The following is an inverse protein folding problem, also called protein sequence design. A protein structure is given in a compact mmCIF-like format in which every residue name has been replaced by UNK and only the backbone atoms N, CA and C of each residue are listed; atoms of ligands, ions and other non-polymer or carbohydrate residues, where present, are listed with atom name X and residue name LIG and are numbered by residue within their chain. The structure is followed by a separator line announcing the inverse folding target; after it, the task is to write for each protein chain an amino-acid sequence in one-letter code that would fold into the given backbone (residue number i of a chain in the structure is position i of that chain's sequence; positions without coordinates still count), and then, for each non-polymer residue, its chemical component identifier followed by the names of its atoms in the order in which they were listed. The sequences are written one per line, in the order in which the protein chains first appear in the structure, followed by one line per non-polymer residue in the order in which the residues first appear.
data_IF_872515462564
#
_entry.id   IF_872515462564
#
_cell.length_a   1.000
_cell.length_b   1.000
_cell.length_c   1.000
_cell.angle_alpha   90.00
_cell.angle_beta   90.00
_cell.angle_gamma   90.00
#
_symmetry.space_group_name_H-M   'P 1'
#
loop_
_entity.id
_entity.type
_entity.pdbx_description
1 polymer ?
#
# COMPACT_ATOMS: atom_id res chain seq x y z
N UNK A 1 -6.86 12.02 14.16
CA UNK A 1 -5.83 13.11 13.95
C UNK A 1 -5.70 12.25 12.88
N UNK A 2 -5.02 12.85 11.58
CA UNK A 2 -4.14 12.28 10.64
C UNK A 2 -2.76 13.01 10.53
N UNK A 3 -1.68 12.21 10.37
CA UNK A 3 -0.17 11.90 10.31
C UNK A 3 0.22 13.45 9.96
N UNK A 4 -0.82 14.31 9.40
CA UNK A 4 -0.61 15.44 8.36
C UNK A 4 -1.08 16.97 8.75
N UNK A 5 -0.32 17.99 9.16
CA UNK A 5 -0.81 19.34 9.47
C UNK A 5 -1.79 19.60 8.36
N UNK A 6 -2.88 20.93 8.66
CA UNK A 6 -4.13 21.59 8.02
C UNK A 6 -2.93 22.01 6.67
N UNK A 7 -1.73 22.57 6.69
CA UNK A 7 -1.22 22.72 5.25
C UNK A 7 -1.07 21.85 4.19
N UNK A 8 -0.64 20.91 4.65
CA UNK A 8 -0.08 19.47 3.99
C UNK A 8 -1.67 19.03 3.52
N UNK A 9 -2.55 18.86 4.61
CA UNK A 9 -3.69 18.54 4.24
C UNK A 9 -4.07 19.33 3.00
N UNK A 10 -4.29 20.31 3.28
CA UNK A 10 -4.58 21.76 1.84
C UNK A 10 -4.46 21.17 0.59
N UNK A 11 -3.04 21.08 0.80
CA UNK A 11 -1.97 20.98 -0.44
C UNK A 11 -2.58 19.71 -1.10
N UNK A 12 -2.54 18.58 -0.43
CA UNK A 12 -3.41 17.12 -1.21
C UNK A 12 -4.41 16.89 -1.38
N UNK A 13 -5.33 17.64 -0.50
CA UNK A 13 -6.76 17.91 -0.72
C UNK A 13 -7.36 19.10 -1.96
N UNK A 14 -6.23 19.72 -2.57
CA UNK A 14 -6.14 20.33 -4.14
C UNK A 14 -5.85 19.29 -5.14
N UNK A 15 -5.06 18.31 -4.87
CA UNK A 15 -4.97 17.01 -6.13
C UNK A 15 -5.82 16.12 -5.94
N UNK A 16 -7.00 16.41 -5.25
CA UNK A 16 -7.91 15.02 -5.19
C UNK A 16 -9.02 15.83 -5.88
N UNK A 17 -9.89 14.97 -6.98
CA UNK A 17 -10.73 15.70 -7.54
C UNK A 17 -12.05 15.99 -6.75
N UNK A 18 -12.78 16.92 -6.83
CA UNK A 18 -13.79 17.70 -5.89
C UNK A 18 -14.70 16.61 -5.63
N UNK A 19 -15.09 15.32 -6.17
CA UNK A 19 -16.21 14.52 -5.86
C UNK A 19 -15.57 13.67 -4.91
N UNK A 20 -14.56 13.20 -5.07
CA UNK A 20 -13.78 12.66 -3.96
C UNK A 20 -14.17 12.96 -2.49
N UNK A 21 -13.99 14.65 -1.89
CA UNK A 21 -14.42 15.22 -1.03
C UNK A 21 -13.28 15.21 -0.32
N UNK A 22 -11.46 14.41 -1.07
CA UNK A 22 -10.61 14.71 0.15
C UNK A 22 -10.18 13.57 0.37
N UNK A 23 -10.62 12.56 -0.08
CA UNK A 23 -10.91 10.85 0.85
C UNK A 23 -10.13 10.26 -0.09
N UNK A 24 -8.70 10.61 0.51
CA UNK A 24 -7.50 9.50 -0.22
C UNK A 24 -7.76 8.24 -0.24
N UNK A 25 -8.36 7.55 1.33
CA UNK A 25 -8.57 6.17 1.00
C UNK A 25 -9.15 5.76 -0.35
N UNK A 26 -10.01 6.45 -0.99
CA UNK A 26 -10.65 6.16 -2.35
C UNK A 26 -9.98 6.06 -3.04
N UNK A 27 -9.33 6.62 -3.46
CA UNK A 27 -7.66 6.64 -4.64
C UNK A 27 -6.84 6.01 -4.42
N UNK A 28 -6.95 5.09 -3.15
CA UNK A 28 -5.66 4.60 -2.91
C UNK A 28 -5.71 2.85 -3.34
N UNK A 29 -7.27 2.61 -4.24
CA UNK A 29 -7.30 1.28 -4.91
C UNK A 29 -7.32 1.83 -6.24
N UNK A 30 -7.04 3.03 -7.17
CA UNK A 30 -7.95 2.84 -7.77
C UNK A 30 -6.53 2.35 -9.06
N UNK A 31 -5.32 2.31 -8.77
CA UNK A 31 -4.56 1.55 -9.47
C UNK A 31 -4.87 0.35 -9.61
N UNK A 32 -5.49 -0.60 -9.13
CA UNK A 32 -5.82 -2.28 -9.21
C UNK A 32 -7.26 -1.72 -9.82
N UNK A 33 -7.87 -1.43 -10.01
CA UNK A 33 -8.83 -1.30 -10.39
C UNK A 33 -9.08 -0.43 -12.19
N UNK A 34 -8.33 0.25 -12.42
CA UNK A 34 -7.92 0.37 -13.54
C UNK A 34 -7.74 -0.78 -14.46
N UNK A 35 -6.82 -1.57 -13.93
CA UNK A 35 -6.35 -3.21 -14.86
C UNK A 35 -7.09 -4.14 -14.63
N UNK A 36 -8.66 -4.10 -14.15
CA UNK A 36 -9.31 -4.90 -14.47
C UNK A 36 -10.24 -4.59 -15.14
N UNK A 37 -11.12 -5.59 -15.91
CA UNK A 37 -12.15 -5.69 -17.19
C UNK A 37 -13.18 -5.56 -16.83
N UNK A 38 -13.71 -5.68 -15.40
CA UNK A 38 -14.97 -5.50 -14.93
C UNK A 38 -15.06 -4.31 -14.32
N UNK A 39 -14.26 -3.55 -13.82
CA UNK A 39 -14.34 -2.11 -13.19
C UNK A 39 -14.23 -1.12 -14.01
N UNK A 40 -13.07 -1.39 -15.21
CA UNK A 40 -12.58 0.13 -16.06
C UNK A 40 -12.50 -1.37 -17.43
N UNK A 41 -13.89 -1.57 -17.75
CA UNK A 41 -13.96 -2.37 -19.30
C UNK A 41 -13.57 -1.99 -20.61
N UNK A 42 -13.53 -0.05 -20.53
CA UNK A 42 -12.85 0.00 -22.22
C UNK A 42 -11.85 0.65 -22.31
N UNK A 43 -11.37 0.63 -20.62
CA UNK A 43 -10.12 1.46 -20.42
C UNK A 43 -8.77 0.26 -20.34
N UNK A 44 -8.98 -0.64 -19.86
CA UNK A 44 -8.03 -1.19 -18.59
C UNK A 44 -6.73 -1.98 -19.48
N UNK A 45 -7.55 -1.91 -20.92
CA UNK A 45 -5.66 -2.26 -22.01
C UNK A 45 -5.31 -1.18 -22.32
N UNK A 46 -5.30 -0.35 -21.67
CA UNK A 46 -4.50 1.06 -22.24
C UNK A 46 -3.77 1.06 -20.64
N UNK A 47 -3.60 0.48 -19.63
CA UNK A 47 -2.79 0.63 -18.12
C UNK A 47 -2.51 -0.85 -17.59
N UNK A 48 -2.45 -1.84 -18.38
CA UNK A 48 -1.95 -3.30 -18.64
C UNK A 48 -0.76 -3.01 -18.56
N UNK A 49 0.29 -1.99 -18.84
CA UNK A 49 1.87 -1.74 -18.38
C UNK A 49 2.17 -1.71 -17.13
N UNK A 50 0.96 -0.86 -16.51
CA UNK A 50 1.43 -0.38 -14.72
C UNK A 50 1.46 -1.61 -14.18
N UNK A 51 0.50 -3.11 -14.58
CA UNK A 51 0.67 -4.35 -14.16
C UNK A 51 1.91 -4.87 -13.27
N UNK A 52 3.09 -4.63 -13.49
CA UNK A 52 4.61 -4.84 -13.04
C UNK A 52 5.09 -3.81 -12.01
N UNK A 53 3.99 -2.59 -12.43
CA UNK A 53 4.94 -1.64 -11.30
C UNK A 53 4.15 -1.47 -9.81
N UNK A 54 3.31 -2.50 -9.55
CA UNK A 54 2.96 -3.19 -8.03
C UNK A 54 3.93 -4.05 -7.19
N UNK A 55 4.66 -4.83 -8.14
CA UNK A 55 5.61 -5.79 -7.11
C UNK A 55 7.56 -5.27 -8.10
N UNK A 56 8.00 -6.24 -7.11
CA UNK A 56 9.21 -6.52 -7.60
C UNK A 56 9.31 -8.13 -7.28
N UNK A 57 10.20 -9.05 -8.79
CA UNK A 57 10.24 -10.31 -8.17
C UNK A 57 11.97 -11.13 -8.14
N UNK A 58 11.52 -11.56 -7.20
CA UNK A 58 12.88 -11.81 -6.25
C UNK A 58 13.27 -13.99 -6.51
N UNK A 59 14.20 -13.87 -7.13
CA UNK A 59 14.85 -14.99 -7.42
C UNK A 59 14.72 -16.05 -6.40
N UNK A 60 14.14 -17.27 -6.56
CA UNK A 60 13.74 -18.57 -5.78
C UNK A 60 14.52 -18.47 -4.29
N UNK A 61 14.28 -17.93 -3.08
CA UNK A 61 15.52 -17.99 -2.03
C UNK A 61 16.75 -17.11 -2.04
N UNK A 62 16.54 -16.34 -3.19
CA UNK A 62 17.75 -15.62 -3.04
C UNK A 62 17.12 -13.93 -2.30
N UNK A 63 17.49 -14.31 -0.95
CA UNK A 63 17.51 -13.27 0.17
C UNK A 63 17.80 -12.13 -0.16
N UNK A 64 18.03 -11.41 -1.38
CA UNK A 64 18.65 -10.08 -1.18
C UNK A 64 18.08 -9.64 -2.60
N UNK A 65 17.79 -8.15 -2.50
CA UNK A 65 17.19 -7.39 -2.93
C UNK A 65 18.71 -6.44 -4.17
N UNK A 66 18.48 -6.72 -5.77
CA UNK A 66 19.74 -5.84 -6.29
C UNK A 66 19.03 -5.33 -7.55
N UNK A 67 18.74 -3.93 -7.28
CA UNK A 67 17.96 -2.90 -8.36
C UNK A 67 17.95 -3.44 -9.49
N UNK A 68 19.60 -3.89 -10.09
CA UNK A 68 19.76 -4.15 -11.40
C UNK A 68 19.09 -5.63 -11.94
N UNK A 69 19.32 -6.18 -11.34
CA UNK A 69 18.43 -7.42 -11.54
C UNK A 69 17.10 -7.47 -11.03
N UNK A 70 16.22 -7.40 -10.35
CA UNK A 70 15.03 -7.17 -9.81
C UNK A 70 13.89 -6.69 -10.20
N UNK A 71 14.88 -4.96 -10.41
CA UNK A 71 13.91 -3.80 -10.83
C UNK A 71 14.38 -3.40 -12.49
N UNK A 72 14.70 -4.43 -13.87
CA UNK A 72 14.80 -3.60 -14.47
C UNK A 72 14.30 -2.88 -14.91
N UNK A 73 15.58 -1.46 -15.74
CA UNK A 73 14.43 -0.19 -16.44
C UNK A 73 13.72 0.45 -15.77
N UNK A 74 13.95 0.28 -14.14
CA UNK A 74 12.52 0.95 -13.07
C UNK A 74 11.18 0.64 -13.56
N UNK A 75 10.99 -1.08 -14.28
CA UNK A 75 9.67 -1.25 -14.40
C UNK A 75 9.59 -2.33 -13.10
N UNK A 76 9.47 -1.68 -12.22
CA UNK A 76 9.37 -2.55 -10.78
C UNK A 76 8.38 -1.34 -9.73
N UNK A 77 8.36 -1.64 -8.37
CA UNK A 77 7.64 -0.75 -7.68
C UNK A 77 8.66 0.19 -6.85
N UNK A 78 9.86 -0.28 -7.21
CA UNK A 78 11.09 0.82 -6.67
C UNK A 78 11.15 1.85 -7.45
N UNK A 79 10.94 1.41 -8.62
CA UNK A 79 10.90 2.39 -9.56
C UNK A 79 9.54 3.21 -10.08
N UNK A 80 8.57 2.66 -10.35
CA UNK A 80 7.48 3.63 -10.04
C UNK A 80 7.31 4.49 -8.69
N UNK A 81 7.47 4.36 -7.30
CA UNK A 81 7.78 4.72 -6.37
C UNK A 81 8.48 6.14 -7.05
N UNK A 82 9.86 5.70 -7.41
CA UNK A 82 10.93 7.19 -7.86
C UNK A 82 10.29 7.89 -8.56
N UNK A 83 9.50 7.19 -9.65
CA UNK A 83 8.82 8.01 -10.85
C UNK A 83 7.48 9.00 -10.62
N UNK A 84 6.79 8.31 -9.89
CA UNK A 84 5.25 9.14 -9.06
C UNK A 84 5.85 10.40 -8.26
N UNK A 85 7.24 10.26 -7.60
CA UNK A 85 7.09 11.14 -6.93
C UNK A 85 8.21 12.46 -7.14
N UNK A 86 8.50 11.93 -8.84
CA UNK A 86 8.65 13.48 -9.19
C UNK A 86 7.74 14.14 -10.00
N UNK A 87 7.02 12.96 -10.56
CA UNK A 87 5.50 13.76 -11.80
C UNK A 87 5.02 14.85 -10.25
N UNK A 88 4.58 14.12 -9.27
CA UNK A 88 3.46 14.82 -8.16
C UNK A 88 3.86 16.78 -7.93
N UNK A 89 5.72 16.51 -7.79
CA UNK A 89 6.21 17.87 -7.63
C UNK A 89 6.84 18.88 -8.88
N UNK A 90 6.52 17.95 -10.03
CA UNK A 90 6.82 18.39 -11.21
C UNK A 90 6.43 20.32 -11.12
N UNK A 91 7.33 21.05 -11.68
CA UNK A 91 6.83 22.64 -11.89
C UNK A 91 5.14 22.47 -12.75
N UNK A 92 4.41 23.34 -12.31
CA UNK A 92 3.09 24.07 -12.68
C UNK A 92 3.46 24.70 -13.95
N UNK A 93 2.58 23.99 -15.17
CA UNK A 93 2.59 24.27 -16.56
C UNK A 93 3.46 23.75 -17.42
N UNK A 94 4.70 22.93 -16.20
CA UNK A 94 5.27 22.05 -17.22
C UNK A 94 4.68 20.97 -18.10
N UNK A 95 5.39 19.42 -18.57
CA UNK A 95 5.21 18.96 -19.09
C UNK A 95 4.24 17.57 -18.56
N UNK A 96 4.09 18.10 -17.13
CA UNK A 96 2.86 17.04 -16.22
C UNK A 96 1.47 18.14 -16.17
N UNK A 97 0.45 17.57 -16.78
CA UNK A 97 -0.19 17.93 -16.55
C UNK A 97 -1.15 17.85 -14.81
N UNK A 98 -2.46 18.36 -14.79
CA UNK A 98 -3.22 18.39 -13.74
C UNK A 98 -3.47 16.94 -13.32
N UNK A 99 -4.16 15.87 -14.54
CA UNK A 99 -4.77 14.52 -14.49
C UNK A 99 -3.49 13.76 -14.50
N UNK A 100 -2.70 14.14 -14.88
CA UNK A 100 -1.06 13.20 -14.39
C UNK A 100 -0.46 13.44 -13.42
N UNK A 101 -0.81 14.52 -12.68
CA UNK A 101 -0.45 14.59 -11.39
C UNK A 101 -1.01 14.36 -10.34
N UNK A 102 -2.56 14.14 -10.75
CA UNK A 102 -3.38 13.37 -10.14
C UNK A 102 -3.37 11.76 -9.76
N UNK A 103 -3.00 11.06 -10.72
CA UNK A 103 -2.83 9.90 -11.28
C UNK A 103 -1.86 9.60 -10.92
N UNK A 104 -0.58 10.40 -10.40
CA UNK A 104 0.78 10.45 -9.72
C UNK A 104 0.15 9.91 -7.91
N UNK A 105 -0.38 10.82 -7.57
CA UNK A 105 -0.69 10.88 -6.46
C UNK A 105 -1.02 9.25 -5.85
N UNK A 106 -2.33 9.00 -7.00
CA UNK A 106 -3.38 7.44 -6.83
C UNK A 106 -2.22 6.47 -6.50
N UNK A 107 -1.30 6.35 -7.99
CA UNK A 107 -0.11 5.78 -7.53
C UNK A 107 0.60 5.05 -6.57
N UNK A 108 0.86 6.83 -6.10
CA UNK A 108 1.81 6.76 -4.94
C UNK A 108 0.95 6.18 -3.86
N UNK A 109 -0.54 6.63 -3.27
CA UNK A 109 -1.00 5.91 -2.70
C UNK A 109 -1.08 4.66 -2.34
N UNK A 110 -1.28 3.86 -3.62
CA UNK A 110 -1.28 2.49 -4.10
C UNK A 110 0.10 1.77 -3.38
N UNK A 111 1.09 1.96 -4.11
CA UNK A 111 2.28 1.39 -4.18
C UNK A 111 2.82 1.80 -3.18
N UNK A 112 2.65 2.56 -1.93
CA UNK A 112 3.14 2.55 -0.80
C UNK A 112 2.59 1.20 0.17
N UNK A 113 1.36 1.39 0.02
CA UNK A 113 0.61 0.05 0.41
C UNK A 113 1.16 -1.36 0.06
N UNK A 114 1.51 -1.36 -1.24
CA UNK A 114 1.79 -2.54 -2.35
C UNK A 114 3.21 -3.01 -1.67
N UNK A 115 4.20 -2.13 -1.58
CA UNK A 115 5.43 -2.06 -1.52
C UNK A 115 5.96 -2.64 0.52
N UNK A 116 4.84 -2.16 0.91
CA UNK A 116 4.66 -3.11 2.32
C UNK A 116 3.80 -4.75 2.72
N UNK A 117 3.48 -5.48 1.69
CA UNK A 117 2.86 -6.43 1.03
C UNK A 117 4.13 -7.44 0.95
N UNK A 118 4.28 -8.26 1.98
CA UNK A 118 5.60 -9.22 1.61
C UNK A 118 5.73 -10.06 0.11
N UNK A 119 4.71 -10.26 0.13
CA UNK A 119 4.87 -11.23 -1.40
C UNK A 119 4.82 -10.21 -2.66
N UNK A 120 4.16 -8.82 -2.65
CA UNK A 120 4.65 -7.93 -3.68
C UNK A 120 6.71 -7.74 -3.77
N UNK A 121 7.13 -8.12 -2.85
CA UNK A 121 8.49 -9.00 -3.00
C UNK A 121 8.51 -10.22 -3.19
N UNK A 122 7.62 -11.26 -3.45
CA UNK A 122 8.32 -12.27 -3.62
C UNK A 122 8.62 -12.93 -4.93
N UNK A 123 8.37 -14.51 -4.84
CA UNK A 123 9.93 -15.13 -5.40
C UNK A 123 9.18 -15.54 -7.19
N UNK A 124 9.79 -15.51 -7.79
CA UNK A 124 9.66 -16.25 -9.40
C UNK A 124 8.95 -17.30 -9.70
N UNK A 125 9.33 -18.48 -8.83
CA UNK A 125 9.14 -19.90 -9.02
C UNK A 125 7.55 -19.81 -8.95
N UNK A 126 7.02 -19.21 -8.18
CA UNK A 126 5.42 -19.55 -8.10
C UNK A 126 4.61 -17.88 -7.72
N UNK A 127 5.07 -16.85 -8.65
CA UNK A 127 4.57 -15.88 -8.81
C UNK A 127 4.10 -15.04 -7.98
N UNK A 128 5.19 -15.24 -6.46
CA UNK A 128 4.46 -14.24 -5.53
C UNK A 128 3.51 -14.97 -4.38
N UNK A 129 3.63 -16.04 -4.97
CA UNK A 129 2.77 -17.05 -4.43
C UNK A 129 1.17 -17.04 -5.14
N UNK A 130 1.05 -16.58 -6.04
CA UNK A 130 -0.04 -16.72 -6.73
C UNK A 130 -0.16 -18.14 -7.21
N UNK A 131 0.56 -19.22 -7.64
CA UNK A 131 0.64 -20.06 -8.13
C UNK A 131 0.68 -21.17 -7.12
N UNK A 132 0.73 -20.50 -5.87
CA UNK A 132 0.77 -21.80 -4.56
C UNK A 132 -0.95 -21.59 -3.89
N UNK A 133 -1.26 -23.05 -4.34
CA UNK A 133 -3.25 -22.75 -4.09
C UNK A 133 -3.34 -23.41 -2.97
N UNK A 134 -4.55 -23.55 -2.37
CA UNK A 134 -4.24 -24.01 -0.78
C UNK A 134 -5.44 -23.58 -0.10
N UNK A 135 -6.22 -24.39 1.37
CA UNK A 135 -6.98 -23.61 2.48
C UNK A 135 -6.78 -22.79 3.29
N UNK A 136 -7.67 -22.09 3.97
CA UNK A 136 -7.10 -21.16 4.65
C UNK A 136 -8.34 -21.11 5.69
N UNK A 137 -8.46 -21.80 6.92
CA UNK A 137 -8.92 -21.81 8.09
C UNK A 137 -10.22 -22.93 8.16
N UNK A 138 -9.51 -23.64 7.24
CA UNK A 138 -11.21 -24.97 6.94
C UNK A 138 -12.00 -24.79 5.83
N UNK A 139 -11.70 -23.82 4.98
CA UNK A 139 -12.33 -23.15 3.69
C UNK A 139 -12.94 -23.76 2.88
N UNK A 140 -13.99 -24.32 2.12
CA UNK A 140 -13.92 -25.20 1.21
C UNK A 140 -13.45 -24.74 -0.09
N UNK A 141 -13.44 -23.53 -0.17
CA UNK A 141 -13.27 -23.06 -1.70
C UNK A 141 -11.34 -22.73 -1.16
N UNK A 142 -10.54 -22.72 -2.56
CA UNK A 142 -9.33 -22.85 -2.52
C UNK A 142 -8.93 -20.78 -2.67
N UNK A 143 -7.74 -20.71 -1.87
CA UNK A 143 -7.18 -19.39 -2.43
C UNK A 143 -5.83 -19.82 -2.98
N UNK A 144 -5.47 -18.36 -3.45
CA UNK A 144 -3.87 -18.77 -3.45
C UNK A 144 -2.75 -17.80 -2.27
N UNK A 145 -1.86 -18.32 -2.42
CA UNK A 145 -1.06 -18.04 -1.04
C UNK A 145 -1.19 -16.11 -1.55
N UNK A 146 -0.97 -15.38 -2.42
CA UNK A 146 -1.20 -14.15 -2.63
C UNK A 146 -2.25 -13.75 -2.22
N UNK A 147 -3.07 -14.17 -2.63
CA UNK A 147 -4.48 -13.25 -2.23
C UNK A 147 -4.69 -13.53 -0.69
N UNK A 148 -4.30 -15.33 0.03
CA UNK A 148 -4.31 -15.28 1.80
C UNK A 148 -3.43 -14.00 2.37
N UNK A 149 -2.41 -13.12 1.64
CA UNK A 149 -1.99 -12.32 2.64
C UNK A 149 -2.44 -11.00 2.43
N UNK A 150 -3.39 -10.39 1.38
CA UNK A 150 -3.77 -9.24 0.65
C UNK A 150 -4.75 -9.41 1.05
N UNK A 151 -5.35 -10.60 1.45
CA UNK A 151 -6.84 -10.48 1.84
C UNK A 151 -7.59 -11.61 3.21
N UNK A 152 -7.21 -12.64 2.67
CA UNK A 152 -8.00 -13.58 3.82
C UNK A 152 -7.73 -13.70 5.01
N UNK A 153 -6.10 -13.22 5.44
CA UNK A 153 -5.58 -13.39 6.72
C UNK A 153 -6.14 -11.84 7.29
N UNK A 154 -6.44 -11.01 6.45
CA UNK A 154 -6.58 -9.14 6.89
C UNK A 154 -8.12 -9.46 7.22
N UNK A 155 -9.35 -10.59 6.47
CA UNK A 155 -10.37 -10.26 7.09
C UNK A 155 -10.81 -11.14 8.27
N UNK A 156 -9.87 -12.56 8.39
CA UNK A 156 -10.09 -13.23 9.35
C UNK A 156 -9.50 -12.19 10.84
N UNK A 157 -8.68 -11.51 10.86
CA UNK A 157 -8.07 -10.92 11.71
C UNK A 157 -9.39 -9.93 11.99
N UNK A 158 -9.79 -9.15 11.21
CA UNK A 158 -10.83 -8.22 11.36
C UNK A 158 -11.77 -8.73 11.89
N UNK A 159 -12.29 -9.83 11.33
CA UNK A 159 -13.76 -10.31 11.84
C UNK A 159 -13.27 -11.24 13.44
N UNK A 160 -12.19 -11.92 13.56
CA UNK A 160 -11.50 -12.54 14.53
C UNK A 160 -11.55 -11.77 15.79
N UNK A 161 -11.05 -10.54 15.77
CA UNK A 161 -11.01 -9.89 16.76
C UNK A 161 -11.24 -8.40 16.85
N UNK A 162 -11.83 -7.61 16.05
CA UNK A 162 -12.60 -6.36 15.66
C UNK A 162 -14.15 -6.52 15.81
N UNK A 163 -14.53 -7.36 15.59
CA UNK A 163 -16.45 -7.68 15.15
C UNK A 163 -16.32 -6.93 13.76
N UNK A 164 -15.55 -7.60 12.95
CA UNK A 164 -15.33 -6.68 11.67
C UNK A 164 -15.46 -4.96 11.33
N UNK A 165 -15.27 -4.47 12.45
CA UNK A 165 -15.42 -2.94 12.87
C UNK A 165 -13.94 -2.52 12.24
N UNK A 166 -14.00 -1.82 11.33
CA UNK A 166 -13.37 -1.72 10.79
C UNK A 166 -12.71 -0.22 11.61
N UNK A 167 -13.13 0.76 11.85
CA UNK A 167 -12.88 1.63 12.50
C UNK A 167 -12.31 1.66 14.04
N UNK A 168 -13.00 0.41 14.58
CA UNK A 168 -12.17 0.24 16.19
C UNK A 168 -10.45 -0.75 15.13
N UNK A 169 -10.14 -1.23 14.15
CA UNK A 169 -9.04 -2.27 13.64
C UNK A 169 -8.04 -0.82 13.13
N UNK A 170 -8.75 0.21 12.78
CA UNK A 170 -8.41 1.78 12.18
C UNK A 170 -7.37 2.15 13.37
N UNK A 171 -8.08 2.50 14.62
CA UNK A 171 -7.55 3.06 15.93
C UNK A 171 -6.93 2.13 16.70
N UNK A 172 -6.88 0.77 16.74
CA UNK A 172 -5.84 0.03 17.21
C UNK A 172 -4.41 0.22 16.21
N UNK A 173 -4.35 0.02 15.21
CA UNK A 173 -3.35 0.30 14.32
C UNK A 173 -2.51 2.14 14.66
N UNK A 174 -3.49 2.90 14.54
CA UNK A 174 -3.49 4.13 14.75
C UNK A 174 -2.60 4.12 16.26
N UNK A 175 -3.02 3.16 17.03
CA UNK A 175 -2.38 3.35 18.88
C UNK A 175 -0.94 2.36 18.68
N UNK A 176 -0.81 1.79 17.88
CA UNK A 176 0.65 1.15 17.54
C UNK A 176 1.18 2.18 16.73
N UNK A 177 0.80 2.73 15.79
CA UNK A 177 1.72 3.75 15.32
C UNK A 177 2.28 4.72 15.62
N UNK A 178 1.61 5.22 16.67
CA UNK A 178 2.08 6.59 17.75
C UNK A 178 3.17 5.66 18.66
N UNK A 179 2.44 4.62 19.27
CA UNK A 179 3.72 4.21 20.28
C UNK A 179 5.33 3.74 19.76
N UNK A 180 5.00 3.50 18.29
CA UNK A 180 6.65 3.32 17.88
C UNK A 180 7.50 4.27 17.75
N UNK A 181 6.67 5.62 17.80
CA UNK A 181 7.45 6.87 16.97
C UNK A 181 8.68 7.60 17.83
N UNK A 182 8.96 7.10 19.18
CA UNK A 182 10.29 7.23 19.85
C UNK A 182 11.06 6.66 18.99
N UNK A 183 11.47 5.39 18.42
CA UNK A 183 12.60 4.85 18.19
C UNK A 183 12.94 4.90 16.45
N UNK A 184 12.52 5.13 15.80
CA UNK A 184 12.60 5.27 14.71
C UNK A 184 13.82 6.07 13.86
N UNK A 185 14.20 5.56 12.98
CA UNK A 185 15.33 6.05 12.35
C UNK A 185 14.52 6.48 10.76
N UNK A 186 14.48 7.87 10.55
CA UNK A 186 13.97 8.92 9.49
C UNK A 186 14.76 8.60 8.36
N UNK A 187 15.85 8.18 8.28
CA UNK A 187 16.07 7.66 7.00
C UNK A 187 15.71 6.52 6.41
N UNK A 188 15.69 5.50 7.28
CA UNK A 188 15.54 4.27 6.81
C UNK A 188 13.84 4.40 6.64
N UNK A 189 13.01 4.99 6.88
CA UNK A 189 11.54 5.23 6.59
C UNK A 189 11.25 6.12 5.43
N UNK A 190 12.74 6.57 4.48
CA UNK A 190 12.75 7.33 3.38
C UNK A 190 13.01 6.50 1.98
N UNK A 191 14.10 5.19 2.84
CA UNK A 191 14.80 4.31 1.56
C UNK A 191 13.89 3.23 1.45
N UNK A 192 13.47 3.40 -0.06
CA UNK A 192 12.46 2.22 -0.48
C UNK A 192 13.33 1.01 -0.89
N UNK A 193 14.13 0.62 -0.48
CA UNK A 193 15.29 -0.14 -0.70
C UNK A 193 15.04 -1.12 0.54
N UNK A 194 15.17 -0.04 1.93
CA UNK A 194 14.91 -0.77 3.25
C UNK A 194 13.36 -1.81 3.47
N UNK A 195 12.74 -0.80 2.61
CA UNK A 195 11.47 -1.57 2.77
C UNK A 195 10.95 -2.80 2.26
N UNK A 196 11.84 -2.69 1.15
CA UNK A 196 11.78 -3.85 0.01
C UNK A 196 12.54 -5.07 0.87
N UNK A 197 13.43 -4.82 1.26
CA UNK A 197 14.29 -5.65 2.09
C UNK A 197 13.48 -6.20 3.49
N UNK A 198 13.22 -5.05 4.32
CA UNK A 198 12.53 -5.95 4.92
C UNK A 198 11.08 -6.86 4.29
N UNK A 199 10.26 -6.97 3.56
CA UNK A 199 9.15 -7.76 3.09
C UNK A 199 10.32 -9.19 2.68
N UNK A 200 11.58 -8.70 1.57
CA UNK A 200 12.34 -10.35 1.62
C UNK A 200 12.71 -10.76 2.63
N UNK A 201 12.57 -10.45 3.91
CA UNK A 201 13.24 -10.81 5.16
C UNK A 201 11.98 -11.99 5.79
N UNK A 202 11.01 -11.28 5.77
CA UNK A 202 9.37 -11.73 6.10
C UNK A 202 9.34 -13.13 5.28
N UNK A 203 9.69 -12.78 3.80
CA UNK A 203 9.08 -13.80 3.01
C UNK A 203 10.08 -14.82 3.35
N UNK A 204 11.29 -14.64 3.09
CA UNK A 204 12.55 -15.70 3.66
C UNK A 204 12.71 -16.19 4.55
N UNK A 205 12.09 -16.22 5.70
CA UNK A 205 12.44 -16.27 7.18
C UNK A 205 11.14 -17.00 8.16
N UNK A 206 9.80 -16.73 7.48
CA UNK A 206 8.44 -16.93 8.14
C UNK A 206 7.48 -17.04 7.07
N UNK A 207 7.34 -16.65 5.96
CA UNK A 207 6.02 -16.71 4.93
C UNK A 207 5.84 -18.57 4.32
N UNK A 208 6.78 -18.83 4.25
CA UNK A 208 6.89 -20.10 3.83
C UNK A 208 6.65 -21.74 4.42
N UNK A 209 6.59 -21.68 5.66
CA UNK A 209 6.23 -21.99 6.72
C UNK A 209 4.72 -22.40 7.48
N UNK A 210 4.25 -23.65 7.31
CA UNK A 210 2.74 -24.15 8.07
C UNK A 210 2.54 -24.37 9.30
N UNK A 211 1.43 -24.62 9.74
CA UNK A 211 1.21 -24.77 11.11
C UNK A 211 2.40 -25.74 11.88
N UNK A 212 2.89 -26.30 11.14
CA UNK A 212 3.34 -28.15 11.60
C UNK A 212 5.25 -27.64 11.55
N UNK A 213 5.34 -26.17 11.14
CA UNK A 213 6.95 -25.80 11.02
C UNK A 213 7.47 -26.81 9.51
N UNK A 214 6.87 -26.95 8.61
CA UNK A 214 6.65 -27.29 7.32
C UNK A 214 7.01 -26.85 6.18
N UNK A 215 7.92 -26.40 5.06
CA UNK A 215 8.18 -26.03 4.07
C UNK A 215 6.55 -25.74 3.07
N UNK A 216 6.16 -24.87 3.20
CA UNK A 216 5.35 -24.98 1.92
C UNK A 216 5.77 -24.84 0.31
N UNK A 217 5.39 -26.34 -0.13
CA UNK A 217 5.94 -26.47 -1.53
C UNK A 217 5.02 -26.63 -2.43
N UNK A 218 3.80 -26.52 -2.17
CA UNK A 218 2.72 -27.26 -2.83
C UNK A 218 1.53 -26.73 -2.45
N UNK A 219 0.40 -28.10 -2.48
CA UNK A 219 -1.10 -27.27 -2.18
C UNK A 219 -1.01 -27.02 -0.56
N UNK A 220 -1.19 -26.02 0.19
CA UNK A 220 -1.62 -25.91 1.50
C UNK A 220 -2.86 -25.65 1.65
N UNK A 221 -2.23 -25.98 3.79
CA UNK A 221 -3.68 -26.21 4.36
C UNK A 221 -3.48 -25.37 5.70
N UNK A 222 -3.93 -23.92 5.89
CA UNK A 222 -3.02 -22.89 6.82
C UNK A 222 -4.27 -23.12 7.81
N UNK A 223 -4.15 -23.16 9.05
CA UNK A 223 -5.34 -22.78 10.11
C UNK A 223 -4.53 -21.94 11.54
N UNK A 224 -4.98 -22.09 12.28
CA UNK A 224 -4.90 -20.94 13.64
C UNK A 224 -3.55 -20.48 13.85
N UNK A 225 -2.52 -21.81 14.00
CA UNK A 225 -1.39 -21.19 14.36
C UNK A 225 -0.16 -20.49 13.40
N UNK A 226 -0.95 -20.62 11.84
CA UNK A 226 -0.18 -19.97 10.81
C UNK A 226 -0.79 -18.51 11.08
N UNK A 227 -2.05 -18.67 11.35
CA UNK A 227 -2.57 -17.14 11.72
C UNK A 227 -1.99 -16.44 12.82
N UNK A 228 -2.02 -16.44 14.00
CA UNK A 228 -1.47 -16.20 14.69
C UNK A 228 -0.09 -15.96 14.70
N UNK A 229 0.90 -16.44 14.13
CA UNK A 229 2.30 -16.15 13.91
C UNK A 229 2.09 -15.25 12.67
N UNK A 230 1.33 -14.85 11.59
CA UNK A 230 1.37 -13.84 10.59
C UNK A 230 0.69 -12.46 10.84
N UNK A 231 -0.51 -12.54 11.58
CA UNK A 231 -1.32 -11.67 11.89
C UNK A 231 -0.53 -10.46 12.46
N UNK A 232 0.52 -10.43 13.53
CA UNK A 232 1.22 -9.66 13.80
C UNK A 232 2.42 -8.88 12.82
N UNK A 233 2.50 -9.52 11.99
CA UNK A 233 3.39 -8.84 10.47
C UNK A 233 2.90 -8.66 9.92
N UNK A 234 1.27 -8.48 9.78
CA UNK A 234 0.44 -7.57 8.53
C UNK A 234 -0.29 -6.32 9.59
N UNK A 235 -0.15 -6.36 10.86
CA UNK A 235 -0.32 -5.43 11.31
C UNK A 235 0.92 -4.26 11.13
N UNK A 236 1.73 -4.69 11.87
CA UNK A 236 3.25 -3.95 11.48
C UNK A 236 3.15 -3.66 10.25
N UNK A 237 3.17 -4.07 8.71
CA UNK A 237 3.38 -3.55 7.78
C UNK A 237 2.32 -2.57 7.36
N UNK A 238 1.25 -2.49 7.48
CA UNK A 238 -0.26 -2.09 7.86
C UNK A 238 0.54 -0.56 8.01
N UNK A 239 1.09 -0.17 9.46
CA UNK A 239 1.04 0.55 10.53
C UNK A 239 2.48 1.16 9.52
N UNK A 240 3.30 0.65 9.00
CA UNK A 240 4.57 1.27 8.46
C UNK A 240 4.60 1.56 7.43
N UNK A 241 3.53 1.24 6.48
CA UNK A 241 2.84 1.47 4.73
C UNK A 241 2.16 2.92 5.39
N UNK A 242 1.54 2.89 6.70
CA UNK A 242 0.29 4.55 6.47
C UNK A 242 1.53 5.59 7.20
N UNK A 243 2.64 4.96 8.01
CA UNK A 243 3.66 6.00 8.57
C UNK A 243 4.61 6.62 7.61
N UNK A 244 5.36 5.91 6.66
CA UNK A 244 6.01 6.05 5.30
C UNK A 244 4.75 6.74 4.80
N UNK A 245 4.02 6.61 4.76
CA UNK A 245 3.09 7.10 3.47
C UNK A 245 3.71 8.47 3.82
N UNK A 246 3.07 8.76 4.90
CA UNK A 246 2.81 10.04 5.59
C UNK A 246 4.24 10.77 5.80
N UNK A 247 5.24 10.78 6.07
CA UNK A 247 6.42 10.99 5.91
C UNK A 247 6.45 10.94 4.51
N UNK A 248 6.33 10.65 3.56
CA UNK A 248 6.71 10.70 1.81
C UNK A 248 5.90 11.67 1.48
N UNK A 249 4.67 12.04 2.02
CA UNK A 249 3.57 13.22 1.43
C UNK A 249 4.13 14.52 2.28
N UNK A 250 4.57 13.99 2.64
CA UNK A 250 4.94 15.81 4.10
C UNK A 250 6.52 16.23 3.12
N UNK A 251 7.19 15.39 2.83
CA UNK A 251 8.12 15.42 2.01
C UNK A 251 8.54 15.72 0.61
N UNK A 252 6.91 15.59 0.09
CA UNK A 252 6.76 16.17 -1.44
C UNK A 252 6.03 17.57 -1.50
N UNK A 253 5.58 18.24 -0.20
CA UNK A 253 4.72 19.54 -0.19
C UNK A 253 6.05 20.50 -0.62
N UNK A 254 5.69 21.41 -1.76
CA UNK A 254 6.64 22.09 -2.22
C UNK A 254 7.11 23.39 -0.76
N UNK A 255 8.40 24.03 -0.73
CA UNK A 255 8.56 24.79 0.36
C UNK A 255 7.90 26.16 -0.33
N UNK A 256 6.96 26.85 0.43
CA UNK A 256 6.21 27.61 -0.12
C UNK A 256 7.83 29.09 -0.36
N UNK A 257 8.21 29.78 -1.40
CA UNK A 257 8.92 30.41 -1.26
C UNK A 257 8.33 31.90 -0.31
N UNK A 258 9.31 32.14 0.53
CA UNK A 258 8.75 33.48 1.28
C UNK A 258 8.08 34.43 0.33
N UNK A 259 7.05 34.31 0.20
CA UNK A 259 5.72 35.41 -0.47
C UNK A 259 5.41 35.88 0.76
N UNK A 260 5.89 36.91 1.15
CA UNK A 260 4.80 38.38 2.23
C UNK A 260 3.59 38.32 1.66
N UNK A 261 2.54 37.30 1.99
CA UNK A 261 1.34 37.03 1.07
C UNK A 261 0.37 37.45 1.55
N UNK A 262 -0.05 38.97 1.81
CA UNK A 262 -1.22 39.75 1.77
C UNK A 262 -2.30 39.17 2.10
N UNK A 263 -2.98 39.21 3.75
CA UNK A 263 -4.11 39.11 4.18
C UNK A 263 -5.61 39.08 3.15
N UNK A 264 -6.07 37.78 3.38
CA UNK A 264 -7.66 37.20 2.76
C UNK A 264 -8.08 36.18 3.57
N UNK A 265 -7.80 36.42 4.52
CA UNK A 265 -8.66 35.42 5.43
C UNK A 265 -10.21 35.60 5.21
N UNK A 266 -11.19 34.47 5.35
CA UNK A 266 -12.51 34.54 5.73
C UNK A 266 -13.31 33.94 4.32
N UNK A 267 -13.97 32.77 4.57
CA UNK A 267 -14.91 32.35 4.69
C UNK A 267 -15.87 31.24 4.02
N UNK A 268 -15.24 30.26 4.50
CA UNK A 268 -16.60 28.93 4.33
C UNK A 268 -15.97 27.52 5.45
N UNK A 269 -16.32 27.74 6.67
CA UNK A 269 -16.20 26.52 7.92
C UNK A 269 -17.66 25.73 7.05
N UNK A 270 -16.80 24.87 6.13
CA UNK A 270 -17.60 23.66 5.53
C UNK A 270 -17.52 22.33 6.30
N UNK A 271 -18.71 22.45 7.04
CA UNK A 271 -18.95 21.27 7.64
C UNK A 271 -19.01 19.35 6.76
N UNK A 272 -18.19 18.52 7.44
CA UNK A 272 -18.81 17.14 7.01
C UNK A 272 -17.83 16.13 7.48
N UNK A 273 -17.55 15.83 8.78
CA UNK A 273 -17.27 14.71 9.22
C UNK A 273 -18.03 13.28 8.92
N UNK A 274 -17.41 12.49 8.89
CA UNK A 274 -18.46 11.19 8.67
C UNK A 274 -18.59 11.33 7.31
N UNK A 275 -18.00 10.11 6.23
CA UNK A 275 -18.01 8.93 5.89
C UNK A 275 -16.55 8.31 4.98
N UNK A 276 -16.18 7.57 5.83
CA UNK A 276 -14.62 6.87 5.82
C UNK A 276 -14.83 5.38 6.48
N UNK A 277 -16.04 5.15 5.75
CA UNK A 277 -16.13 3.17 6.44
C UNK A 277 -17.20 2.93 5.00
N UNK A 278 -16.02 2.70 3.89
CA UNK A 278 -16.07 2.08 2.76
C UNK A 278 -15.03 1.86 1.79
N UNK A 279 -14.45 0.09 1.51
CA UNK A 279 -13.70 0.27 0.86
C UNK A 279 -11.98 0.15 1.19
N UNK A 280 -11.42 -0.30 2.11
CA UNK A 280 -10.29 -0.94 1.73
C UNK A 280 -10.09 -2.43 1.90
N UNK A 281 -11.73 -2.86 0.84
CA UNK A 281 -11.82 -4.59 0.44
C UNK A 281 -12.27 -3.83 -1.09
N UNK A 282 -11.16 -4.91 -1.54
CA UNK A 282 -11.54 -5.07 -2.75
C UNK A 282 -12.56 -6.23 -2.86
N UNK A 283 -13.73 -5.78 -3.00
CA UNK A 283 -14.67 -6.76 -2.89
C UNK A 283 -15.03 -6.78 -3.80
N UNK A 284 -14.81 -7.74 -5.29
CA UNK A 284 -15.49 -7.78 -6.47
C UNK A 284 -16.77 -7.34 -6.65
N UNK A 285 -17.10 -6.56 -7.74
CA UNK A 285 -17.91 -6.39 -8.82
C UNK A 285 -17.88 -6.71 -10.29
#
# INVERSE_FOLDING_TARGET
ETQLNSSEFDWLRALVPWHHKGNLSAMAIWPDIILNPNTNPIGYENWLWTAELHYIRIPDWNCSYIPERDCPQDRCIEGALKNYTKRIVAPLGGLIDETQRQEALFFLLHFVGDIHQPLHAGFIGDKGGTALKGYFMGATQQTDFHWLWDDDILMYRLHKHFSSNVEHYFNYLYSLMINQSSTIDMNSDKDYKTWIREDIDIVCSQLYTDDNNQNISGSFNLNQLYFERNYPLIDKRIVQAGRRLGILLRSLKPEQPNSSCITLCSSTIAIIIILSIQFIFGIGI
#
